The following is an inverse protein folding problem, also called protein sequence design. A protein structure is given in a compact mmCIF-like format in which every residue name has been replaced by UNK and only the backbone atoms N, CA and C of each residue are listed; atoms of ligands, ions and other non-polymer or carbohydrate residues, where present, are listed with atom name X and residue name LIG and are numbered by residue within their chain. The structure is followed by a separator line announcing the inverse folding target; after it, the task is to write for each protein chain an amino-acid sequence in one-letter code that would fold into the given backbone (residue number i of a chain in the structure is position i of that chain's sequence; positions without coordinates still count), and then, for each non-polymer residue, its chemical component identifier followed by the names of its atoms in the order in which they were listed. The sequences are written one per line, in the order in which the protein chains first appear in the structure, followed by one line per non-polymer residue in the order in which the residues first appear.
data_IF_448399130967
#
_entry.id   IF_448399130967
#
_cell.length_a   1.000
_cell.length_b   1.000
_cell.length_c   1.000
_cell.angle_alpha   90.00
_cell.angle_beta   90.00
_cell.angle_gamma   90.00
#
_symmetry.space_group_name_H-M   'P 1'
#
loop_
_entity.id
_entity.type
_entity.pdbx_description
1 polymer ?
#
# COMPACT_ATOMS: atom_id res chain seq x y z
N UNK A 1 -8.68 3.45 -7.48
CA UNK A 1 -9.19 2.32 -7.24
C UNK A 1 -10.95 2.41 -6.60
N UNK A 2 -12.38 2.88 -7.33
CA UNK A 2 -13.04 3.09 -6.68
C UNK A 2 -13.41 2.07 -5.35
N UNK A 3 -13.57 0.86 -5.50
CA UNK A 3 -13.47 -0.18 -4.89
C UNK A 3 -13.17 -0.06 -3.69
N UNK A 4 -11.47 -0.05 -3.26
CA UNK A 4 -11.27 0.21 -2.66
C UNK A 4 -11.26 2.16 -1.78
N UNK A 5 -11.27 2.87 -2.22
CA UNK A 5 -12.04 4.15 -1.82
C UNK A 5 -13.40 3.48 -0.84
N UNK A 6 -14.50 2.97 -1.58
CA UNK A 6 -15.46 2.62 -1.02
C UNK A 6 -15.59 1.85 0.43
N UNK A 7 -14.67 0.78 0.61
CA UNK A 7 -13.86 0.13 1.62
C UNK A 7 -13.13 0.66 2.81
N UNK A 8 -12.33 1.62 2.52
CA UNK A 8 -11.41 2.59 3.03
C UNK A 8 -12.72 3.60 3.89
N UNK A 9 -13.67 3.86 3.04
CA UNK A 9 -15.16 4.63 3.90
C UNK A 9 -15.57 4.23 4.48
N UNK A 10 -16.07 3.01 4.24
CA UNK A 10 -16.42 2.08 5.25
C UNK A 10 -16.10 1.57 6.40
N UNK A 11 -14.48 1.86 6.65
CA UNK A 11 -13.71 1.79 8.10
C UNK A 11 -13.69 2.51 8.57
N UNK A 12 -13.74 4.14 7.86
CA UNK A 12 -13.69 5.20 8.48
C UNK A 12 -15.03 5.71 9.15
N UNK A 13 -15.94 4.92 8.69
CA UNK A 13 -17.74 5.73 9.30
C UNK A 13 -17.25 4.81 10.32
N UNK A 14 -16.48 3.63 10.95
CA UNK A 14 -16.55 3.41 12.35
C UNK A 14 -15.96 3.85 13.52
N UNK A 15 -15.69 4.77 12.92
CA UNK A 15 -14.50 5.85 13.63
C UNK A 15 -14.92 7.41 13.44
N UNK A 16 -15.60 7.51 12.58
CA UNK A 16 -16.15 8.91 12.48
C UNK A 16 -18.00 8.99 11.69
N UNK A 17 -18.74 10.15 12.10
CA UNK A 17 -20.29 9.76 11.62
C UNK A 17 -19.70 10.95 10.67
N UNK A 18 -19.23 11.55 10.24
CA UNK A 18 -19.21 12.12 8.26
C UNK A 18 -17.95 11.74 7.96
N UNK A 19 -18.18 11.24 6.96
CA UNK A 19 -17.04 10.69 5.82
C UNK A 19 -17.48 11.17 4.24
N UNK A 20 -16.22 11.53 3.80
CA UNK A 20 -16.28 12.53 2.61
C UNK A 20 -15.00 11.56 1.91
N UNK A 21 -15.42 10.98 0.48
CA UNK A 21 -14.51 10.34 -0.32
C UNK A 21 -14.02 11.81 -0.90
N UNK A 22 -12.40 11.97 -1.59
CA UNK A 22 -12.20 12.99 -2.39
C UNK A 22 -11.84 12.41 -3.49
N UNK A 23 -12.23 12.58 -4.79
CA UNK A 23 -11.71 12.14 -5.93
C UNK A 23 -10.65 13.09 -6.62
N UNK A 24 -9.94 13.87 -5.96
CA UNK A 24 -8.92 14.90 -6.96
C UNK A 24 -9.17 15.28 -8.30
N UNK A 25 -10.36 16.05 -8.30
CA UNK A 25 -10.68 16.13 -9.77
C UNK A 25 -10.84 15.50 -10.96
N UNK A 26 -11.18 14.06 -10.04
CA UNK A 26 -11.72 13.48 -10.88
C UNK A 26 -13.31 12.61 -10.88
N UNK A 27 -13.95 13.33 -12.17
CA UNK A 27 -15.60 13.50 -12.00
C UNK A 27 -15.92 11.93 -11.98
N UNK A 28 -15.31 10.97 -13.54
CA UNK A 28 -15.40 9.94 -13.37
C UNK A 28 -15.45 9.10 -11.92
N UNK A 29 -14.40 9.29 -11.66
CA UNK A 29 -14.54 8.12 -10.26
C UNK A 29 -15.33 8.46 -9.53
N UNK A 30 -15.60 9.74 -8.94
CA UNK A 30 -17.37 9.89 -8.18
C UNK A 30 -17.93 9.37 -8.63
N UNK A 31 -18.73 9.35 -9.98
CA UNK A 31 -19.62 8.44 -10.87
C UNK A 31 -19.56 7.10 -10.25
N UNK A 32 -18.34 6.51 -10.37
CA UNK A 32 -18.08 4.86 -10.02
C UNK A 32 -18.66 5.17 -8.54
N UNK A 33 -17.86 5.63 -7.77
CA UNK A 33 -18.18 5.64 -6.00
C UNK A 33 -19.71 5.99 -5.82
N UNK A 34 -20.34 6.88 -6.68
CA UNK A 34 -21.54 6.82 -6.91
C UNK A 34 -22.36 5.71 -6.81
N UNK A 35 -21.84 4.93 -8.10
CA UNK A 35 -22.66 3.83 -8.32
C UNK A 35 -22.79 2.56 -7.56
N UNK A 36 -21.45 2.65 -7.17
CA UNK A 36 -20.90 1.24 -5.87
C UNK A 36 -21.79 1.48 -4.96
N UNK A 37 -22.27 2.43 -4.14
CA UNK A 37 -22.96 3.16 -3.08
C UNK A 37 -24.09 4.20 -2.96
N UNK A 38 -24.56 3.90 -4.02
CA UNK A 38 -26.32 4.62 -3.70
C UNK A 38 -26.71 5.06 -2.72
N UNK A 39 -26.61 4.48 -1.49
CA UNK A 39 -27.42 4.35 -0.67
C UNK A 39 -26.82 5.22 0.83
N UNK A 40 -25.41 4.94 0.28
CA UNK A 40 -23.89 5.33 1.48
C UNK A 40 -24.22 6.77 1.96
N UNK A 41 -24.02 7.31 3.22
CA UNK A 41 -23.73 8.15 3.69
C UNK A 41 -22.79 9.23 3.22
N UNK A 42 -22.21 8.47 3.03
CA UNK A 42 -20.90 9.08 2.83
C UNK A 42 -20.73 10.20 1.06
N UNK A 43 -20.27 11.44 1.70
CA UNK A 43 -19.91 12.75 0.54
C UNK A 43 -18.93 12.57 -0.44
N UNK A 44 -19.21 12.62 -1.50
CA UNK A 44 -17.78 13.38 -2.27
C UNK A 44 -17.58 14.14 -2.58
N UNK A 45 -16.23 14.94 -2.93
CA UNK A 45 -16.17 16.09 -2.91
C UNK A 45 -15.01 15.96 -4.22
N UNK A 46 -15.09 16.32 -5.33
CA UNK A 46 -14.60 16.54 -6.59
C UNK A 46 -13.40 17.33 -6.69
N UNK A 47 -13.45 18.07 -6.10
CA UNK A 47 -12.19 19.33 -5.90
C UNK A 47 -10.65 18.56 -6.19
N UNK A 48 -10.22 19.25 -6.93
CA UNK A 48 -8.44 18.95 -7.12
C UNK A 48 -7.81 19.25 -6.04
N UNK A 49 -7.31 18.35 -4.83
CA UNK A 49 -6.11 18.39 -4.29
C UNK A 49 -4.94 19.41 -4.33
N UNK A 50 -4.72 20.63 -3.82
CA UNK A 50 -3.21 21.18 -4.52
C UNK A 50 -2.39 20.40 -3.52
N UNK A 51 -2.58 20.39 -1.62
CA UNK A 51 -1.60 20.11 -0.96
C UNK A 51 -2.58 19.87 0.51
N UNK A 52 -1.55 19.12 1.16
CA UNK A 52 -2.13 18.20 2.79
C UNK A 52 -1.61 18.84 3.42
N UNK A 53 -1.79 19.47 4.84
CA UNK A 53 -1.10 19.76 5.89
C UNK A 53 -1.42 19.09 6.88
N UNK A 54 -0.72 18.77 7.79
CA UNK A 54 -1.01 18.80 9.36
C UNK A 54 -1.01 19.57 10.22
N UNK A 55 -2.25 20.02 10.93
CA UNK A 55 -2.80 21.22 11.70
C UNK A 55 -2.67 21.02 13.43
N UNK A 56 -1.88 19.79 14.07
CA UNK A 56 -1.53 19.26 15.08
C UNK A 56 -3.45 19.10 15.64
N UNK A 57 -4.25 19.85 15.12
CA UNK A 57 -5.63 19.03 16.00
C UNK A 57 -6.24 18.34 14.49
N UNK A 58 -5.71 18.11 13.16
CA UNK A 58 -6.49 17.40 12.29
C UNK A 58 -4.94 17.90 10.97
N UNK A 59 -6.12 17.43 9.97
CA UNK A 59 -5.58 17.87 8.47
C UNK A 59 -6.63 18.91 7.94
N UNK A 60 -5.78 19.63 7.23
CA UNK A 60 -6.31 21.14 6.53
C UNK A 60 -5.90 20.12 4.71
N UNK A 61 -7.20 19.93 4.14
CA UNK A 61 -6.85 19.54 2.48
C UNK A 61 -6.86 21.34 1.86
N UNK A 62 -6.26 21.20 1.17
CA UNK A 62 -6.34 23.32 0.66
C UNK A 62 -6.16 22.36 -0.86
N UNK A 63 -7.46 22.96 -1.81
CA UNK A 63 -7.76 22.77 -3.52
C UNK A 63 -7.52 23.61 -3.84
N UNK A 64 -7.13 23.64 -5.23
CA UNK A 64 -6.74 24.28 -5.94
C UNK A 64 -7.71 25.10 -6.57
N UNK A 65 -9.02 25.53 -6.26
CA UNK A 65 -9.70 26.57 -6.16
C UNK A 65 -9.26 27.78 -5.31
N UNK A 66 -8.53 27.37 -4.40
CA UNK A 66 -8.16 28.60 -3.00
C UNK A 66 -8.52 28.28 -2.20
N UNK A 67 -9.64 26.99 -1.85
CA UNK A 67 -10.49 26.48 -0.83
C UNK A 67 -10.12 25.79 0.00
N UNK A 68 -10.46 25.59 1.25
CA UNK A 68 -9.66 24.36 1.86
C UNK A 68 -10.63 23.56 3.03
N UNK A 69 -10.77 22.27 3.76
CA UNK A 69 -11.33 21.76 4.50
C UNK A 69 -10.27 21.01 5.26
N UNK A 70 -10.86 21.26 6.38
CA UNK A 70 -10.26 20.45 7.63
C UNK A 70 -11.41 19.29 8.27
N UNK A 71 -10.59 18.41 8.21
CA UNK A 71 -10.84 16.64 8.68
C UNK A 71 -9.99 16.06 9.80
N UNK A 72 -10.29 15.42 10.90
CA UNK A 72 -10.17 15.20 11.62
C UNK A 72 -8.58 13.90 11.33
N UNK A 73 -8.81 13.31 10.68
CA UNK A 73 -8.11 12.44 9.90
C UNK A 73 -8.03 12.31 8.38
N UNK A 74 -7.15 11.57 7.68
CA UNK A 74 -7.20 11.54 6.45
C UNK A 74 -6.58 9.80 5.74
N UNK A 75 -7.66 9.25 5.38
CA UNK A 75 -7.18 8.18 4.92
C UNK A 75 -6.96 8.04 3.88
N UNK A 76 -5.33 7.59 3.32
CA UNK A 76 -4.52 7.47 2.14
C UNK A 76 -4.03 6.45 1.98
N UNK A 77 -4.40 5.35 0.78
CA UNK A 77 -3.89 4.22 0.31
C UNK A 77 -3.28 4.74 -1.35
N UNK A 78 -1.67 5.02 -0.86
CA UNK A 78 -0.95 5.59 -2.58
C UNK A 78 -0.40 4.32 -2.85
N UNK A 79 -0.36 4.34 -4.67
CA UNK A 79 0.67 3.29 -4.86
C UNK A 79 1.91 3.60 -4.60
N UNK A 80 2.50 2.25 -4.05
CA UNK A 80 3.84 2.75 -3.80
C UNK A 80 4.80 2.20 -4.80
N UNK A 81 6.16 2.30 -4.66
CA UNK A 81 6.98 1.72 -5.33
C UNK A 81 8.27 1.10 -4.84
N UNK A 82 9.12 0.10 -4.63
CA UNK A 82 10.36 -0.23 -3.93
C UNK A 82 11.32 1.31 -4.23
N UNK A 83 12.04 1.67 -3.42
CA UNK A 83 12.65 3.21 -3.07
C UNK A 83 14.44 2.44 -3.67
N UNK A 84 15.03 2.94 -4.32
CA UNK A 84 16.07 2.65 -4.70
C UNK A 84 16.64 2.10 -5.78
N UNK A 85 17.88 1.97 -6.12
CA UNK A 85 18.57 1.67 -7.44
C UNK A 85 18.18 0.09 -7.59
N UNK A 86 18.35 -0.63 -6.22
CA UNK A 86 18.36 -1.60 -6.16
C UNK A 86 18.23 -2.99 -6.75
N UNK A 87 16.56 -3.16 -7.08
CA UNK A 87 15.53 -3.62 -8.11
C UNK A 87 16.29 -3.52 -9.17
N UNK A 88 16.46 -2.14 -9.90
CA UNK A 88 17.44 -2.64 -10.99
C UNK A 88 18.35 -3.19 -11.34
N UNK A 89 19.61 -2.73 -10.12
CA UNK A 89 20.84 -3.32 -10.31
C UNK A 89 21.18 -5.09 -9.74
N UNK A 90 20.13 -5.52 -9.09
CA UNK A 90 20.34 -7.18 -9.18
C UNK A 90 19.01 -7.60 -10.08
N UNK A 91 18.59 -7.03 -11.03
CA UNK A 91 17.89 -7.84 -11.96
C UNK A 91 16.79 -7.89 -11.58
N UNK A 92 16.11 -7.44 -10.59
CA UNK A 92 14.52 -8.30 -9.72
C UNK A 92 13.88 -7.99 -10.47
N UNK A 93 12.75 -9.33 -10.66
CA UNK A 93 11.46 -9.06 -11.32
C UNK A 93 10.32 -8.39 -10.11
N UNK A 94 9.15 -8.15 -10.94
CA UNK A 94 7.98 -7.08 -9.90
C UNK A 94 6.91 -7.82 -10.06
N UNK A 95 6.31 -7.88 -9.70
CA UNK A 95 4.65 -8.12 -9.84
C UNK A 95 4.34 -7.03 -10.60
N UNK A 96 2.83 -7.24 -11.40
CA UNK A 96 1.64 -6.69 -11.84
C UNK A 96 1.62 -5.30 -11.75
N UNK A 97 1.36 -5.27 -10.17
CA UNK A 97 1.56 -3.78 -8.78
C UNK A 97 2.86 -3.40 -8.78
N UNK A 98 3.78 -3.77 -9.27
CA UNK A 98 5.12 -3.38 -8.81
C UNK A 98 6.00 -3.57 -7.74
N UNK A 99 5.57 -4.50 -6.86
CA UNK A 99 6.46 -5.19 -5.90
C UNK A 99 6.84 -5.96 -6.28
N UNK A 100 8.08 -6.51 -5.67
CA UNK A 100 9.16 -7.72 -5.79
C UNK A 100 8.47 -9.11 -5.30
N UNK A 101 8.79 -9.48 -6.57
CA UNK A 101 8.00 -11.00 -6.85
C UNK A 101 9.23 -11.50 -5.62
N UNK A 102 8.67 -12.31 -4.95
CA UNK A 102 8.98 -13.29 -3.85
C UNK A 102 8.35 -14.25 -3.11
N UNK A 103 8.81 -15.35 -3.50
CA UNK A 103 7.60 -17.10 -3.90
C UNK A 103 7.65 -17.31 -1.55
N UNK A 104 7.00 -17.57 -1.63
CA UNK A 104 6.82 -18.15 -0.29
C UNK A 104 7.01 -19.54 -0.13
N UNK A 105 7.55 -20.33 0.39
CA UNK A 105 7.86 -19.83 2.13
C UNK A 105 9.29 -19.36 2.40
N UNK A 106 10.18 -19.38 1.59
CA UNK A 106 11.54 -18.77 1.71
C UNK A 106 11.51 -17.22 1.48
N UNK A 107 10.27 -16.64 0.82
CA UNK A 107 10.64 -15.09 -0.07
C UNK A 107 11.70 -14.92 -0.66
N UNK A 108 12.79 -15.68 -1.56
CA UNK A 108 13.84 -15.85 -2.31
C UNK A 108 12.99 -15.14 -3.83
N UNK A 109 13.37 -14.00 -4.07
CA UNK A 109 13.54 -13.36 -4.97
C UNK A 109 14.07 -14.10 -6.30
N UNK A 110 13.69 -13.40 -7.60
CA UNK A 110 14.73 -13.81 -8.82
C UNK A 110 15.81 -14.24 -8.90
N UNK A 111 16.75 -13.67 -7.79
CA UNK A 111 17.75 -13.74 -7.89
C UNK A 111 18.27 -14.66 -6.67
N UNK A 112 19.12 -15.65 -6.84
CA UNK A 112 19.84 -16.44 -5.65
C UNK A 112 20.48 -15.63 -4.14
N UNK A 113 19.70 -16.05 -3.07
CA UNK A 113 20.25 -15.06 -2.15
C UNK A 113 20.44 -14.14 -1.94
N UNK A 114 19.14 -13.16 -2.72
CA UNK A 114 18.69 -11.98 -2.27
C UNK A 114 16.80 -12.70 -2.27
N UNK A 115 16.88 -12.32 -1.05
CA UNK A 115 15.37 -12.39 -0.28
C UNK A 115 14.70 -10.79 0.27
N UNK A 116 13.34 -11.07 0.25
CA UNK A 116 12.84 -9.66 -0.41
C UNK A 116 11.36 -10.14 0.96
N UNK A 117 10.68 -9.08 1.94
CA UNK A 117 9.68 -9.26 2.76
C UNK A 117 9.17 -8.13 3.21
N UNK A 118 8.14 -8.03 3.79
CA UNK A 118 7.45 -7.39 4.00
C UNK A 118 6.41 -6.91 3.01
N UNK A 119 6.35 -4.88 3.49
CA UNK A 119 5.62 -4.31 2.32
C UNK A 119 6.11 -4.19 1.20
N UNK A 120 7.35 -4.70 0.33
CA UNK A 120 7.77 -4.91 -0.66
C UNK A 120 7.83 -5.68 -1.85
N UNK A 121 6.91 -6.47 -0.69
CA UNK A 121 6.34 -7.70 -1.65
C UNK A 121 5.04 -8.02 -2.08
N UNK A 122 4.18 -7.32 -1.46
CA UNK A 122 2.62 -7.46 -1.32
C UNK A 122 2.10 -5.98 -1.69
N UNK A 123 0.58 -5.91 -2.26
CA UNK A 123 0.10 -4.61 -2.45
C UNK A 123 -1.00 -4.80 -0.72
N UNK A 124 -0.87 -5.72 -0.21
CA UNK A 124 -1.44 -6.10 1.02
C UNK A 124 -0.82 -5.48 2.18
N UNK A 125 -0.68 -4.21 2.85
CA UNK A 125 0.59 -3.88 3.55
C UNK A 125 0.01 -3.87 4.99
N UNK A 126 0.04 -4.94 5.44
CA UNK A 126 -0.27 -4.99 6.86
C UNK A 126 0.61 -5.31 7.63
N UNK A 127 0.86 -5.14 9.22
CA UNK A 127 1.64 -5.44 10.29
C UNK A 127 2.07 -7.12 10.42
N UNK A 128 1.05 -7.97 10.56
CA UNK A 128 1.00 -9.21 10.42
C UNK A 128 1.73 -10.04 9.43
N UNK A 129 1.56 -9.82 8.02
CA UNK A 129 2.34 -10.19 7.06
C UNK A 129 3.82 -10.06 6.39
N UNK A 130 4.24 -8.86 7.42
CA UNK A 130 5.00 -8.27 7.39
C UNK A 130 6.49 -8.82 8.22
N UNK A 131 5.89 -9.25 9.42
CA UNK A 131 6.35 -9.97 10.55
C UNK A 131 6.60 -11.17 9.76
N UNK A 132 5.31 -12.06 9.40
CA UNK A 132 5.58 -13.40 9.07
C UNK A 132 6.39 -13.09 8.07
N UNK A 133 6.44 -12.80 7.14
CA UNK A 133 6.76 -12.71 5.94
C UNK A 133 8.76 -12.93 6.04
N UNK A 134 8.97 -11.97 6.77
CA UNK A 134 10.64 -11.32 7.36
C UNK A 134 10.63 -12.52 7.97
N UNK A 135 10.20 -13.14 9.23
CA UNK A 135 10.97 -14.21 9.82
C UNK A 135 11.10 -15.79 9.16
N UNK A 136 10.28 -15.88 7.73
CA UNK A 136 10.35 -16.98 7.06
C UNK A 136 11.48 -16.95 6.16
N UNK A 137 11.74 -14.84 5.25
CA UNK A 137 12.62 -14.99 4.73
C UNK A 137 14.16 -15.22 5.30
N UNK A 138 13.95 -14.77 6.65
CA UNK A 138 15.26 -14.94 7.58
C UNK A 138 15.70 -16.58 7.79
N UNK A 139 14.81 -17.17 8.28
CA UNK A 139 14.85 -17.96 8.03
C UNK A 139 15.51 -19.15 6.87
N UNK A 140 15.12 -18.66 5.51
CA UNK A 140 15.46 -19.21 4.37
C UNK A 140 16.80 -18.94 4.53
N UNK A 141 17.30 -17.71 4.36
CA UNK A 141 18.86 -16.95 4.09
C UNK A 141 19.37 -17.79 4.73
N UNK A 142 19.42 -17.75 6.08
CA UNK A 142 20.47 -18.53 6.95
C UNK A 142 20.35 -20.11 6.27
N UNK A 143 19.09 -21.11 6.09
CA UNK A 143 19.21 -22.13 5.54
C UNK A 143 20.33 -22.47 4.32
N UNK A 144 19.70 -21.49 3.13
CA UNK A 144 20.41 -21.48 2.11
C UNK A 144 22.14 -21.17 2.58
N UNK A 145 22.53 -19.93 3.38
CA UNK A 145 23.89 -19.78 3.11
C UNK A 145 24.85 -20.69 4.51
N UNK A 146 23.86 -21.58 5.49
CA UNK A 146 24.76 -22.63 5.61
C UNK A 146 25.35 -23.82 5.38
N UNK A 147 24.02 -24.13 4.05
CA UNK A 147 23.85 -25.23 2.93
C UNK A 147 24.95 -25.03 2.39
N UNK A 148 25.31 -23.85 1.69
CA UNK A 148 26.48 -23.30 0.77
C UNK A 148 27.52 -23.76 1.30
N UNK A 149 28.06 -22.76 2.72
CA UNK A 149 28.91 -22.82 3.43
C UNK A 149 29.41 -24.48 3.96
N UNK A 150 28.50 -25.32 4.16
CA UNK A 150 28.64 -26.65 4.61
C UNK A 150 28.51 -27.80 3.44
N UNK A 151 28.48 -27.23 2.38
CA UNK A 151 28.71 -28.18 1.49
C UNK A 151 26.99 -29.62 1.17
N UNK A 152 25.92 -29.25 1.82
CA UNK A 152 24.77 -29.78 1.92
C UNK A 152 23.89 -29.37 1.23
N UNK A 153 22.89 -30.03 0.75
CA UNK A 153 21.61 -29.63 -0.10
C UNK A 153 20.94 -28.35 1.12
N UNK A 154 20.45 -27.24 0.42
CA UNK A 154 19.56 -26.45 0.79
C UNK A 154 17.71 -27.11 0.92
N UNK A 155 17.23 -26.54 1.84
CA UNK A 155 15.86 -26.65 1.71
C UNK A 155 14.80 -25.89 1.25
N UNK A 156 15.95 -24.83 0.74
CA UNK A 156 14.88 -23.54 0.18
C UNK A 156 15.57 -22.94 -1.41
#
# INVERSE_FOLDING_TARGET
MPALAVHMADNAAQLSKEVIIFTNGSEEVAAQVQAMCPSSPFKVDTRAIDYVTDDHEGVKIAFTDGSSKEVSFLVHNPMTVPQGPFVKQLGLTLSQTGDIQADAPGYQTSERGVFAAGDCITPYKVIPHAIMSGNFAAVAAATQLQAEKYGHFSMV
#
